data_IF_229160858778
#
_entry.id   IF_229160858778
#
_cell.length_a   1.000
_cell.length_b   1.000
_cell.length_c   1.000
_cell.angle_alpha   90.00
_cell.angle_beta   90.00
_cell.angle_gamma   90.00
#
_symmetry.space_group_name_H-M   'P 1'
#
loop_
_entity.id
_entity.type
_entity.pdbx_description
1 polymer ?
#
# COMPACT_ATOMS: atom_id res chain seq x y z
N UNK A 1 -22.46 27.90 -15.17
CA UNK A 1 -22.44 26.50 -16.18
C UNK A 1 -21.51 26.49 -16.91
N UNK A 2 -20.71 25.54 -17.14
CA UNK A 2 -19.82 25.21 -18.26
C UNK A 2 -19.87 25.19 -19.83
N UNK A 3 -19.11 26.15 -21.12
CA UNK A 3 -19.68 25.90 -21.77
C UNK A 3 -19.59 24.62 -22.56
N UNK A 4 -20.23 25.06 -23.70
CA UNK A 4 -20.47 23.78 -24.17
C UNK A 4 -18.64 23.59 -24.98
N UNK A 5 -17.97 24.20 -25.44
CA UNK A 5 -16.79 24.17 -25.60
C UNK A 5 -15.88 23.66 -24.62
N UNK A 6 -16.11 23.91 -23.38
CA UNK A 6 -15.47 23.93 -22.60
C UNK A 6 -16.30 22.18 -22.20
N UNK A 7 -16.98 21.88 -22.09
CA UNK A 7 -17.20 20.35 -22.13
C UNK A 7 -17.11 19.30 -23.25
N UNK A 8 -17.16 19.98 -24.65
CA UNK A 8 -16.11 19.14 -25.59
C UNK A 8 -14.95 18.33 -25.18
N UNK A 9 -14.03 19.69 -25.25
CA UNK A 9 -12.64 19.98 -24.55
C UNK A 9 -12.24 18.89 -23.33
N UNK A 10 -12.99 18.93 -22.59
CA UNK A 10 -13.30 17.80 -21.31
C UNK A 10 -13.10 16.72 -21.68
N UNK A 11 -14.67 16.18 -22.20
CA UNK A 11 -14.43 14.64 -23.03
C UNK A 11 -13.29 14.19 -23.78
N UNK A 12 -12.77 14.92 -24.66
CA UNK A 12 -11.72 14.71 -25.70
C UNK A 12 -10.76 14.61 -24.96
N UNK A 13 -10.06 15.15 -24.13
CA UNK A 13 -8.66 14.51 -23.39
C UNK A 13 -9.46 13.70 -22.23
N UNK A 14 -10.24 13.31 -21.71
CA UNK A 14 -10.67 12.24 -20.83
C UNK A 14 -10.56 11.17 -21.98
N UNK A 15 -11.60 10.82 -22.96
CA UNK A 15 -11.85 9.76 -24.27
C UNK A 15 -9.88 9.82 -23.94
N UNK A 16 -9.12 10.08 -24.49
CA UNK A 16 -7.13 10.36 -25.06
C UNK A 16 -6.75 9.43 -23.55
N UNK A 17 -7.00 10.36 -22.83
CA UNK A 17 -6.20 9.91 -20.89
C UNK A 17 -6.79 7.96 -20.75
N UNK A 18 -8.38 8.03 -21.24
CA UNK A 18 -8.32 6.81 -21.07
C UNK A 18 -8.02 5.50 -22.19
N UNK A 19 -7.71 6.11 -23.35
CA UNK A 19 -7.00 5.43 -24.63
C UNK A 19 -5.08 5.25 -24.18
N UNK A 20 -4.85 6.04 -22.97
CA UNK A 20 -3.36 5.97 -22.79
C UNK A 20 -3.50 4.54 -21.39
N UNK A 21 -4.47 4.62 -21.00
CA UNK A 21 -4.88 3.66 -19.89
C UNK A 21 -5.27 4.15 -18.57
N UNK A 22 -5.80 5.12 -18.57
CA UNK A 22 -5.94 6.21 -17.13
C UNK A 22 -7.33 5.63 -16.36
N UNK A 23 -7.21 5.42 -15.41
CA UNK A 23 -8.18 4.65 -15.00
C UNK A 23 -8.36 5.46 -13.44
N UNK A 24 -7.91 6.49 -13.07
CA UNK A 24 -7.67 7.39 -11.83
C UNK A 24 -7.15 8.94 -11.84
N UNK A 25 -7.52 9.45 -10.94
CA UNK A 25 -6.32 10.61 -10.62
C UNK A 25 -5.71 10.63 -9.50
N UNK A 26 -4.03 11.27 -9.11
CA UNK A 26 -3.78 11.50 -10.37
C UNK A 26 -3.21 10.55 -11.79
N UNK A 27 -3.29 10.44 -12.59
CA UNK A 27 -2.10 10.11 -13.41
C UNK A 27 -1.45 10.45 -14.47
N UNK A 28 -0.39 10.39 -14.50
CA UNK A 28 0.77 10.73 -15.16
C UNK A 28 1.17 9.70 -16.84
N UNK A 29 1.18 10.63 -17.87
CA UNK A 29 1.61 9.76 -18.71
C UNK A 29 3.36 10.61 -19.16
N UNK A 30 4.07 9.40 -19.21
CA UNK A 30 5.62 9.85 -18.59
C UNK A 30 6.72 9.58 -20.12
N UNK A 31 7.18 9.99 -20.97
CA UNK A 31 7.88 9.57 -22.02
C UNK A 31 9.45 9.65 -21.71
N UNK A 32 9.65 8.61 -21.90
CA UNK A 32 11.39 8.13 -21.60
C UNK A 32 12.00 8.58 -22.85
N UNK A 33 13.56 8.40 -22.31
CA UNK A 33 14.75 8.67 -23.76
C UNK A 33 14.52 8.09 -24.40
N UNK A 34 14.32 6.31 -24.45
CA UNK A 34 13.97 5.38 -25.40
C UNK A 34 12.65 5.29 -26.59
N UNK A 35 11.90 6.59 -26.15
CA UNK A 35 10.82 6.85 -27.01
C UNK A 35 9.41 5.90 -26.25
N UNK A 36 10.04 5.03 -24.94
CA UNK A 36 9.03 4.51 -24.58
C UNK A 36 7.92 5.83 -23.75
N UNK A 37 6.49 4.93 -23.76
CA UNK A 37 5.27 6.03 -23.03
C UNK A 37 4.60 5.05 -22.28
N UNK A 38 5.00 5.44 -20.69
CA UNK A 38 5.06 5.13 -19.29
C UNK A 38 3.78 5.46 -18.73
N UNK A 39 2.60 4.80 -18.13
CA UNK A 39 1.48 5.44 -17.44
C UNK A 39 1.97 4.92 -16.21
N UNK A 40 1.53 6.28 -15.23
CA UNK A 40 1.92 6.14 -13.87
C UNK A 40 0.86 6.56 -12.91
N UNK A 41 0.80 6.08 -11.85
CA UNK A 41 -1.07 6.54 -11.14
C UNK A 41 -0.67 6.49 -9.84
N UNK A 42 -1.17 7.70 -8.90
CA UNK A 42 -0.96 7.88 -7.67
C UNK A 42 0.00 9.56 -7.28
N UNK A 43 -0.35 9.75 -6.23
CA UNK A 43 -0.11 11.24 -6.01
C UNK A 43 1.38 11.00 -5.43
N UNK A 44 1.75 10.36 -4.69
CA UNK A 44 2.98 9.38 -4.26
C UNK A 44 4.32 8.93 -4.58
N UNK A 45 3.50 8.52 -6.32
CA UNK A 45 4.93 8.05 -7.35
C UNK A 45 5.89 8.77 -7.91
N UNK A 46 5.98 10.33 -7.40
CA UNK A 46 7.38 10.94 -8.06
C UNK A 46 8.05 10.69 -7.82
N UNK A 47 8.79 9.66 -6.93
CA UNK A 47 10.39 8.92 -7.27
C UNK A 47 9.98 7.78 -8.31
N UNK A 48 9.37 7.37 -8.88
CA UNK A 48 8.62 6.42 -9.49
C UNK A 48 9.70 7.45 -11.58
N UNK A 49 8.23 8.72 -11.59
CA UNK A 49 8.81 9.31 -12.54
C UNK A 49 10.34 10.08 -12.45
N UNK A 50 11.01 9.81 -11.27
CA UNK A 50 12.48 10.88 -11.54
C UNK A 50 12.93 9.54 -11.72
N UNK A 51 12.81 8.36 -11.66
CA UNK A 51 13.37 6.78 -12.01
C UNK A 51 13.17 6.86 -13.67
N UNK A 52 12.59 6.70 -13.92
CA UNK A 52 12.26 7.01 -15.65
C UNK A 52 12.54 8.03 -16.85
N UNK A 53 12.34 9.04 -15.85
CA UNK A 53 13.04 10.21 -16.80
C UNK A 53 14.27 10.36 -16.26
N UNK A 54 15.20 9.58 -15.33
CA UNK A 54 16.55 9.65 -15.42
C UNK A 54 17.30 11.37 -15.47
N UNK A 55 16.74 11.36 -14.03
CA UNK A 55 16.59 13.35 -13.61
C UNK A 55 18.05 13.80 -13.92
N UNK A 56 18.84 13.15 -14.43
CA UNK A 56 20.52 13.99 -14.78
C UNK A 56 19.60 14.93 -16.30
N UNK A 57 18.67 14.76 -16.55
CA UNK A 57 18.69 15.37 -17.96
C UNK A 57 16.99 15.82 -18.00
N UNK A 58 17.63 17.33 -17.75
CA UNK A 58 16.38 18.01 -18.21
C UNK A 58 16.12 19.03 -19.52
N UNK A 59 15.25 17.84 -20.29
CA UNK A 59 14.30 18.26 -20.79
C UNK A 59 13.00 17.27 -21.55
N UNK A 60 12.33 17.21 -20.67
CA UNK A 60 11.15 15.41 -20.39
C UNK A 60 10.16 16.38 -20.63
N UNK A 61 8.92 15.93 -21.50
CA UNK A 61 7.42 15.85 -21.51
C UNK A 61 7.17 14.53 -20.52
N UNK A 62 6.20 15.45 -19.35
CA UNK A 62 4.78 14.82 -18.50
C UNK A 62 3.62 15.05 -19.33
N UNK A 63 2.75 14.17 -19.22
CA UNK A 63 1.30 14.96 -19.27
C UNK A 63 0.55 14.25 -18.22
N UNK A 64 -0.02 15.45 -17.58
CA UNK A 64 -0.91 15.48 -15.97
C UNK A 64 -1.97 14.95 -16.41
N UNK A 65 -2.66 13.66 -16.01
CA UNK A 65 -4.36 13.69 -16.05
C UNK A 65 -4.77 14.22 -14.35
N UNK A 66 -6.13 14.74 -14.82
CA UNK A 66 -6.62 15.31 -13.08
C UNK A 66 -7.73 14.33 -13.48
N UNK A 67 -8.31 13.53 -13.33
CA UNK A 67 -10.06 13.02 -13.65
C UNK A 67 -10.58 13.52 -12.66
N UNK A 68 -11.52 14.77 -12.79
CA UNK A 68 -12.43 15.17 -11.93
C UNK A 68 -13.80 14.69 -12.40
N UNK A 69 -14.24 14.09 -13.12
CA UNK A 69 -15.28 13.69 -13.99
C UNK A 69 -15.69 12.12 -13.58
N UNK A 70 -14.74 11.30 -12.69
CA UNK A 70 -15.03 10.16 -12.36
C UNK A 70 -15.91 10.13 -11.13
N UNK A 71 -15.61 11.52 -10.34
CA UNK A 71 -16.35 11.99 -9.15
C UNK A 71 -17.58 12.53 -9.42
N UNK A 72 -17.65 13.35 -10.48
CA UNK A 72 -19.18 13.65 -10.61
C UNK A 72 -19.83 12.74 -11.25
N UNK A 73 -19.21 11.94 -12.07
CA UNK A 73 -19.86 10.61 -12.33
C UNK A 73 -20.45 9.62 -11.08
N UNK A 74 -19.65 9.61 -10.59
CA UNK A 74 -20.41 8.75 -9.36
C UNK A 74 -21.05 9.26 -8.49
N UNK A 75 -20.80 10.55 -8.48
CA UNK A 75 -22.60 11.31 -7.71
C UNK A 75 -23.82 11.23 -7.89
N UNK A 76 -23.79 11.25 -8.91
CA UNK A 76 -25.30 10.88 -10.16
C UNK A 76 -26.12 9.53 -9.70
N UNK A 77 -24.73 8.37 -9.04
CA UNK A 77 -25.29 7.22 -8.97
C UNK A 77 -25.63 7.04 -7.52
N UNK A 78 -24.94 7.96 -6.38
CA UNK A 78 -24.87 8.33 -4.96
C UNK A 78 -26.33 7.72 -4.31
N UNK A 79 -27.46 7.74 -4.58
CA UNK A 79 -28.66 7.32 -3.89
C UNK A 79 -28.28 5.52 -3.14
N UNK A 80 -27.47 5.40 -2.22
CA UNK A 80 -27.07 4.70 -0.93
C UNK A 80 -25.73 4.60 -0.85
N UNK A 81 -25.17 5.16 0.29
CA UNK A 81 -24.18 4.65 1.05
C UNK A 81 -24.58 5.08 2.68
N UNK A 82 -24.46 4.08 3.59
CA UNK A 82 -23.01 3.60 4.27
C UNK A 82 -22.69 2.56 3.98
N UNK A 83 -21.70 1.62 4.03
CA UNK A 83 -20.98 0.43 3.79
C UNK A 83 -19.41 0.84 3.99
N UNK A 84 -19.29 0.58 5.40
CA UNK A 84 -18.08 0.55 5.65
C UNK A 84 -16.91 -0.19 5.20
N UNK A 85 -16.15 0.52 4.58
CA UNK A 85 -14.90 -0.18 4.33
C UNK A 85 -15.23 -1.64 2.84
N UNK A 86 -14.85 -1.50 1.96
CA UNK A 86 -14.16 -2.64 0.69
C UNK A 86 -13.08 -1.78 0.63
N UNK A 87 -11.78 -2.95 0.48
CA UNK A 87 -10.55 -2.78 0.35
C UNK A 87 -10.36 -2.09 -1.40
N UNK A 88 -9.24 -1.68 -2.14
CA UNK A 88 -9.63 -0.69 -3.06
C UNK A 88 -9.48 -1.74 -4.51
N UNK A 89 -9.45 -2.86 -4.54
CA UNK A 89 -9.33 -3.87 -5.37
C UNK A 89 -10.82 -4.40 -6.03
N UNK A 90 -11.78 -3.29 -6.05
CA UNK A 90 -13.09 -3.87 -6.54
C UNK A 90 -12.73 -2.91 -7.83
N UNK A 91 -11.98 -2.57 -8.15
CA UNK A 91 -11.53 -2.15 -9.82
C UNK A 91 -10.70 -2.64 -10.35
N UNK A 92 -10.71 -3.56 -11.37
CA UNK A 92 -10.15 -4.59 -12.09
C UNK A 92 -8.68 -4.20 -12.47
N UNK A 93 -8.29 -2.51 -12.85
CA UNK A 93 -7.92 -1.90 -13.56
C UNK A 93 -6.41 -1.58 -12.55
N UNK A 94 -6.89 -0.72 -11.03
CA UNK A 94 -6.18 -1.34 -10.29
C UNK A 94 -5.15 -2.14 -9.49
N UNK A 95 -5.63 -3.69 -9.57
CA UNK A 95 -5.42 -4.17 -8.92
C UNK A 95 -4.18 -4.70 -10.47
N UNK A 96 -4.76 -4.46 -11.47
CA UNK A 96 -3.94 -4.85 -12.98
C UNK A 96 -2.40 -3.97 -12.98
N UNK A 97 -2.99 -2.50 -12.92
CA UNK A 97 -1.78 -1.57 -12.29
C UNK A 97 -0.64 -2.20 -11.58
N UNK A 98 -1.48 -2.29 -10.22
CA UNK A 98 -0.33 -2.81 -8.69
C UNK A 98 0.23 -3.86 -9.48
N UNK A 99 -0.19 -4.86 -9.66
CA UNK A 99 0.38 -5.80 -9.63
C UNK A 99 1.49 -6.06 -10.94
N UNK A 100 1.21 -5.73 -12.40
CA UNK A 100 2.08 -5.77 -13.12
C UNK A 100 2.77 -4.55 -13.67
N UNK A 101 2.56 -3.20 -12.62
CA UNK A 101 3.44 -2.31 -13.10
C UNK A 101 3.97 -1.83 -11.88
N UNK A 102 3.64 -1.29 -10.69
CA UNK A 102 3.77 -0.59 -9.75
C UNK A 102 4.91 -1.33 -8.78
N UNK A 103 4.54 -2.71 -8.46
CA UNK A 103 4.98 -3.46 -7.29
C UNK A 103 6.80 -4.04 -8.59
N UNK A 104 6.61 -4.42 -9.13
CA UNK A 104 7.80 -4.08 -9.96
C UNK A 104 8.94 -2.61 -10.38
N UNK A 105 8.23 -1.66 -10.31
CA UNK A 105 8.75 -0.64 -10.41
C UNK A 105 9.69 0.17 -9.11
N UNK A 106 8.22 -0.17 -8.02
CA UNK A 106 8.89 -0.31 -6.45
C UNK A 106 9.85 -1.08 -5.89
N UNK A 107 9.58 -1.70 -6.05
CA UNK A 107 11.44 -3.53 -6.24
C UNK A 107 12.28 -2.83 -6.65
N UNK A 108 12.25 -2.05 -7.81
CA UNK A 108 13.59 -2.22 -8.51
C UNK A 108 13.66 -0.42 -7.73
N UNK A 109 13.23 0.51 -7.66
CA UNK A 109 13.79 1.20 -7.13
C UNK A 109 14.25 1.65 -5.42
N UNK A 110 13.27 0.78 -4.54
CA UNK A 110 14.04 0.75 -3.25
C UNK A 110 14.87 -0.45 -2.73
N UNK A 111 15.18 -1.61 -4.18
CA UNK A 111 16.18 -2.91 -3.76
C UNK A 111 15.60 -3.04 -2.86
N UNK A 112 14.19 -3.72 -3.03
CA UNK A 112 13.41 -4.62 -2.12
C UNK A 112 13.06 -5.97 -3.17
N UNK A 113 13.36 -7.09 -2.32
CA UNK A 113 12.67 -8.10 -3.69
C UNK A 113 11.23 -8.56 -3.06
N UNK A 114 10.35 -7.69 -3.62
CA UNK A 114 8.86 -7.30 -3.41
C UNK A 114 8.11 -8.48 -4.78
N UNK A 115 7.82 -9.72 -4.68
CA UNK A 115 7.33 -10.22 -5.58
C UNK A 115 5.66 -10.92 -5.24
N UNK A 116 4.99 -10.40 -6.09
CA UNK A 116 3.67 -10.82 -5.80
C UNK A 116 2.99 -12.26 -6.45
N UNK A 117 2.76 -12.83 -6.15
CA UNK A 117 2.68 -14.41 -7.11
C UNK A 117 1.19 -14.64 -6.50
N UNK A 118 0.14 -15.51 -6.83
CA UNK A 118 -0.87 -16.34 -6.61
C UNK A 118 -1.08 -16.60 -4.95
N UNK A 119 0.39 -17.32 -4.62
CA UNK A 119 0.52 -17.88 -3.11
C UNK A 119 0.21 -16.75 -2.24
N UNK A 120 1.01 -15.28 -2.31
CA UNK A 120 1.24 -14.02 -1.68
C UNK A 120 -0.15 -13.80 -1.76
N UNK A 121 -0.76 -13.31 -3.06
CA UNK A 121 -2.28 -12.36 -3.30
C UNK A 121 -3.53 -13.91 -2.57
N UNK A 122 -3.27 -14.96 -2.39
CA UNK A 122 -4.25 -15.47 -1.66
C UNK A 122 -4.05 -15.64 -0.33
N UNK A 123 -2.70 -15.46 -0.12
CA UNK A 123 -1.84 -15.59 2.16
C UNK A 123 -2.79 -14.32 2.22
N UNK A 124 -2.64 -12.88 1.89
CA UNK A 124 -2.70 -11.94 2.05
C UNK A 124 -4.20 -11.66 2.24
N UNK A 125 -5.17 -12.02 1.01
CA UNK A 125 -6.34 -11.71 0.67
C UNK A 125 -7.24 -12.54 1.30
N UNK A 126 -7.08 -13.77 1.25
CA UNK A 126 -8.34 -14.97 1.91
C UNK A 126 -7.85 -14.92 3.39
N UNK A 127 -6.89 -15.72 3.37
CA UNK A 127 -6.22 -16.21 4.91
C UNK A 127 -5.74 -15.34 6.05
N UNK A 128 -5.20 -14.16 5.87
CA UNK A 128 -4.89 -13.06 6.27
C UNK A 128 -3.12 -13.20 7.49
N UNK A 129 -2.86 -11.83 7.83
CA UNK A 129 -1.32 -11.92 8.58
C UNK A 129 -1.71 -11.99 10.10
N UNK A 130 -2.69 -12.28 10.61
CA UNK A 130 -3.48 -12.15 12.04
C UNK A 130 -2.02 -12.13 13.42
N UNK A 131 -1.23 -13.36 12.41
CA UNK A 131 -0.52 -14.23 13.53
C UNK A 131 1.08 -13.54 13.77
N UNK A 132 1.24 -12.66 12.47
CA UNK A 132 2.51 -11.83 12.36
C UNK A 132 2.24 -10.20 13.43
N UNK A 133 1.11 -10.07 13.94
CA UNK A 133 0.45 -8.96 14.69
C UNK A 133 0.84 -9.37 16.33
N UNK A 134 0.33 -10.76 16.37
CA UNK A 134 0.61 -11.65 17.86
C UNK A 134 2.14 -11.15 18.08
N UNK A 135 2.69 -12.07 17.51
CA UNK A 135 4.23 -11.81 17.95
C UNK A 135 5.11 -10.19 17.91
N UNK A 136 4.75 -9.17 16.95
CA UNK A 136 4.82 -8.03 17.24
C UNK A 136 4.65 -7.17 18.62
N UNK A 137 2.87 -7.32 18.90
CA UNK A 137 2.47 -7.29 20.39
C UNK A 137 3.27 -7.51 21.38
N UNK A 138 4.07 -8.80 21.26
CA UNK A 138 4.82 -9.25 22.88
C UNK A 138 6.08 -8.21 22.76
N UNK A 139 6.57 -7.58 21.33
CA UNK A 139 7.94 -7.19 21.37
C UNK A 139 7.84 -5.57 21.73
N UNK A 140 6.28 -5.03 21.19
CA UNK A 140 6.22 -3.57 21.67
C UNK A 140 6.42 -3.45 23.27
N UNK A 141 6.09 -4.65 24.13
CA UNK A 141 5.84 -4.49 25.33
C UNK A 141 7.49 -4.43 25.90
N UNK A 142 8.25 -4.58 24.62
CA UNK A 142 9.96 -4.88 25.36
C UNK A 142 11.00 -3.95 25.08
N UNK A 143 10.24 -2.94 24.32
CA UNK A 143 11.47 -1.56 23.93
C UNK A 143 12.42 -2.10 22.99
N UNK A 144 12.61 -3.35 22.14
CA UNK A 144 13.00 -3.77 21.54
C UNK A 144 12.86 -4.14 20.44
N UNK A 145 12.92 -2.10 19.84
CA UNK A 145 12.43 -1.91 18.85
C UNK A 145 13.27 -2.77 17.92
N UNK A 146 14.55 -2.96 17.91
CA UNK A 146 15.33 -3.25 16.65
C UNK A 146 14.99 -4.57 16.57
N UNK A 147 14.43 -5.75 17.32
CA UNK A 147 13.94 -6.87 17.39
C UNK A 147 12.97 -6.95 16.48
N UNK A 148 11.94 -5.95 16.60
CA UNK A 148 10.59 -5.94 16.34
C UNK A 148 10.73 -5.40 14.47
N UNK A 149 11.98 -4.70 14.10
CA UNK A 149 12.24 -4.54 12.74
C UNK A 149 12.54 -5.60 12.25
N UNK A 150 13.93 -6.29 12.66
CA UNK A 150 14.28 -7.60 12.03
C UNK A 150 13.03 -8.69 12.04
N UNK A 151 12.49 -9.04 13.01
CA UNK A 151 10.88 -9.95 12.60
C UNK A 151 10.25 -9.50 11.39
N UNK A 152 10.11 -8.52 11.83
CA UNK A 152 9.10 -7.57 10.55
C UNK A 152 9.73 -7.71 9.35
N UNK A 153 11.10 -7.34 9.00
CA UNK A 153 11.91 -7.64 8.04
C UNK A 153 11.46 -8.98 7.43
N UNK A 154 12.02 -9.96 8.27
CA UNK A 154 11.98 -11.58 7.54
C UNK A 154 10.76 -12.16 7.87
N UNK A 155 9.42 -11.60 8.11
CA UNK A 155 8.40 -12.02 7.60
C UNK A 155 8.19 -11.65 6.37
N UNK A 156 8.12 -9.91 6.55
CA UNK A 156 8.38 -9.98 4.67
C UNK A 156 8.88 -10.76 3.65
N UNK A 157 10.25 -11.22 3.81
CA UNK A 157 11.25 -11.76 2.98
C UNK A 157 10.65 -13.02 2.57
N UNK A 158 10.03 -13.87 3.74
CA UNK A 158 9.22 -14.98 3.85
C UNK A 158 8.68 -14.31 2.72
N UNK A 159 7.59 -14.01 3.42
CA UNK A 159 6.31 -13.87 2.43
C UNK A 159 6.47 -12.91 1.31
N UNK A 160 7.58 -12.08 0.73
CA UNK A 160 7.26 -11.30 -0.54
C UNK A 160 8.29 -12.01 -1.34
N UNK A 161 9.40 -12.40 -0.96
CA UNK A 161 10.71 -12.74 -1.87
C UNK A 161 10.90 -14.38 -1.96
N UNK A 162 10.73 -15.08 -0.40
CA UNK A 162 10.98 -16.34 -0.21
C UNK A 162 9.61 -17.41 -0.68
N UNK A 163 8.04 -16.59 -1.07
CA UNK A 163 7.35 -17.49 -1.00
C UNK A 163 6.64 -18.09 -0.10
N UNK A 164 7.25 -18.27 1.24
CA UNK A 164 7.33 -19.11 2.43
C UNK A 164 6.14 -18.23 3.52
N UNK A 165 5.35 -19.81 3.92
CA UNK A 165 4.38 -19.32 4.77
C UNK A 165 4.68 -18.17 5.98
N UNK A 166 3.97 -17.51 6.46
CA UNK A 166 4.08 -16.53 7.90
C UNK A 166 2.93 -16.75 8.78
N UNK A 167 2.30 -18.07 8.77
CA UNK A 167 1.09 -18.03 9.48
C UNK A 167 1.21 -18.89 10.72
N UNK A 168 1.53 -20.30 9.80
CA UNK A 168 1.92 -21.18 10.80
C UNK A 168 3.48 -21.42 12.21
N UNK A 169 2.83 -21.76 13.31
CA UNK A 169 3.91 -21.21 14.46
C UNK A 169 5.14 -22.00 13.71
N UNK A 170 5.23 -22.88 13.34
CA UNK A 170 6.95 -23.07 12.78
C UNK A 170 8.12 -22.00 11.99
N UNK A 171 6.96 -21.29 10.67
CA UNK A 171 7.39 -20.60 10.21
C UNK A 171 7.60 -19.00 10.51
N UNK A 172 6.93 -18.87 11.41
CA UNK A 172 7.40 -18.12 12.79
C UNK A 172 8.37 -18.21 13.66
N UNK A 173 8.77 -19.42 13.86
CA UNK A 173 9.80 -20.14 14.84
C UNK A 173 11.29 -19.60 13.44
N UNK A 174 10.99 -20.20 12.45
CA UNK A 174 12.48 -19.73 11.44
C UNK A 174 12.52 -18.19 11.29
N UNK A 175 11.01 -17.28 11.11
CA UNK A 175 11.45 -15.62 10.89
C UNK A 175 11.95 -15.43 12.18
N UNK A 176 11.90 -15.61 13.49
CA UNK A 176 12.28 -15.40 14.43
C UNK A 176 13.45 -15.64 14.81
N UNK A 177 14.19 -17.07 14.46
CA UNK A 177 15.95 -17.49 14.12
C UNK A 177 16.76 -16.35 13.26
N UNK A 178 15.78 -16.33 12.18
CA UNK A 178 16.96 -15.83 11.15
C UNK A 178 16.58 -13.83 11.43
N UNK A 179 15.62 -13.29 12.23
CA UNK A 179 15.87 -11.80 13.22
C UNK A 179 16.86 -12.26 14.13
N UNK A 180 17.58 -13.13 14.77
CA UNK A 180 17.78 -13.12 16.15
C UNK A 180 17.48 -13.35 17.29
N UNK A 181 16.09 -13.94 17.31
CA UNK A 181 15.15 -13.95 18.68
C UNK A 181 15.66 -15.39 19.31
N UNK A 182 16.04 -15.32 20.42
CA UNK A 182 16.10 -16.80 21.55
C UNK A 182 15.05 -17.70 21.26
N UNK A 183 15.02 -18.58 21.45
CA UNK A 183 13.69 -20.07 21.08
C UNK A 183 13.00 -19.77 22.26
N UNK A 184 13.26 -19.69 23.67
CA UNK A 184 12.43 -19.59 24.99
C UNK A 184 11.46 -17.85 24.53
N UNK A 185 11.74 -17.06 24.02
CA UNK A 185 11.26 -16.00 23.79
C UNK A 185 10.49 -15.91 22.62
N UNK A 186 10.81 -16.72 21.45
CA UNK A 186 9.73 -16.94 20.40
C UNK A 186 8.87 -18.08 20.79
N UNK A 187 9.35 -19.03 21.59
CA UNK A 187 8.36 -19.88 22.10
C UNK A 187 7.18 -19.00 23.25
N UNK A 188 7.05 -18.34 24.10
CA UNK A 188 6.69 -17.51 24.90
C UNK A 188 5.54 -16.45 23.53
N UNK A 189 6.22 -15.69 22.60
CA UNK A 189 5.31 -14.78 21.93
C UNK A 189 4.02 -15.76 20.90
N UNK A 190 4.91 -16.81 20.65
CA UNK A 190 3.30 -17.62 19.98
C UNK A 190 2.26 -18.73 21.38
N UNK A 191 2.70 -18.65 21.97
CA UNK A 191 1.64 -19.05 23.31
C UNK A 191 0.75 -18.42 23.34
N UNK A 192 1.49 -16.74 23.35
CA UNK A 192 0.51 -15.36 23.84
C UNK A 192 -0.31 -15.16 22.56
N UNK A 193 0.01 -15.79 21.73
CA UNK A 193 -0.42 -15.17 20.38
C UNK A 193 -1.90 -15.33 20.09
N UNK A 194 -2.69 -16.70 20.50
CA UNK A 194 -3.78 -16.66 20.46
C UNK A 194 -4.71 -16.67 21.68
N UNK A 195 -4.05 -15.65 22.93
CA UNK A 195 -4.69 -15.49 24.23
C UNK A 195 -5.34 -14.06 23.49
N UNK A 196 -6.46 -14.15 24.26
CA UNK A 196 -7.82 -13.12 24.46
C UNK A 196 -7.06 -11.62 24.44
N UNK A 197 -6.05 -11.36 25.44
CA UNK A 197 -5.39 -10.39 25.77
C UNK A 197 -4.92 -10.21 24.16
N UNK A 198 -3.54 -10.21 23.69
CA UNK A 198 -3.54 -10.14 22.41
C UNK A 198 -4.48 -9.67 21.06
N UNK A 199 -5.52 -10.53 21.28
CA UNK A 199 -6.85 -10.29 20.03
C UNK A 199 -7.55 -9.26 20.55
N UNK A 200 -7.93 -8.78 21.94
CA UNK A 200 -8.37 -7.66 22.33
C UNK A 200 -7.76 -6.54 21.88
N UNK A 201 -5.87 -6.02 22.17
CA UNK A 201 -5.24 -4.94 21.67
C UNK A 201 -5.18 -5.15 20.19
N UNK A 202 -4.96 -5.87 20.05
CA UNK A 202 -5.46 -5.75 18.12
C UNK A 202 -6.53 -5.22 17.61
N UNK A 203 -7.50 -5.70 18.34
CA UNK A 203 -8.48 -4.55 17.79
C UNK A 203 -8.70 -3.52 18.27
N UNK A 204 -8.39 -2.82 19.66
CA UNK A 204 -8.27 -1.51 20.58
C UNK A 204 -7.61 -0.79 19.51
N UNK A 205 -6.32 -1.31 18.86
CA UNK A 205 -5.11 -0.16 18.48
C UNK A 205 -6.00 -0.05 17.06
N UNK A 206 -6.44 -1.28 16.47
CA UNK A 206 -7.09 -0.69 15.35
C UNK A 206 -8.15 0.24 14.91
N UNK A 207 -8.67 0.10 16.05
CA UNK A 207 -10.19 0.78 16.38
C UNK A 207 -9.93 2.65 16.51
N UNK A 208 -8.26 2.73 17.35
CA UNK A 208 -7.75 3.73 17.80
C UNK A 208 -7.55 3.90 16.16
N UNK A 209 -6.56 3.88 15.26
CA UNK A 209 -6.33 4.06 14.15
C UNK A 209 -7.70 4.61 13.26
N UNK A 210 -8.98 3.73 13.07
CA UNK A 210 -9.82 3.98 12.68
C UNK A 210 -10.30 5.06 12.95
N UNK A 211 -10.14 4.93 14.11
CA UNK A 211 -11.22 6.60 15.09
C UNK A 211 -9.99 7.92 14.37
N UNK A 212 -9.12 7.51 14.09
CA UNK A 212 -7.85 8.48 13.99
C UNK A 212 -8.14 9.19 12.36
N UNK A 213 -8.90 7.96 10.85
CA UNK A 213 -9.25 7.90 10.43
C UNK A 213 -8.34 7.66 9.44
N UNK A 214 -7.41 6.25 9.88
CA UNK A 214 -6.91 5.65 8.98
C UNK A 214 -7.87 5.04 7.99
N UNK A 215 -7.65 4.55 6.63
CA UNK A 215 -8.81 3.78 5.55
C UNK A 215 -7.92 3.14 5.16
N UNK A 216 -6.81 2.67 5.49
CA UNK A 216 -5.78 1.57 4.14
C UNK A 216 -4.60 1.34 5.34
N UNK A 217 -3.77 0.26 4.82
CA UNK A 217 -2.80 0.00 5.31
C UNK A 217 -1.24 0.11 4.24
N UNK A 218 -0.04 1.00 4.21
CA UNK A 218 0.19 1.55 5.23
C UNK A 218 -0.42 2.44 5.70
N UNK A 219 -0.41 3.49 7.17
CA UNK A 219 -1.17 4.74 7.67
C UNK A 219 -0.04 5.15 8.49
N UNK A 220 0.29 6.39 8.70
CA UNK A 220 1.49 6.94 9.30
C UNK A 220 0.73 8.23 10.18
N UNK A 221 1.10 7.88 11.68
CA UNK A 221 0.31 9.07 12.21
C UNK A 221 1.52 9.81 12.93
N UNK A 222 1.97 11.28 12.36
CA UNK A 222 2.91 11.87 12.86
C UNK A 222 2.12 13.01 13.81
N UNK A 223 2.65 13.30 14.95
CA UNK A 223 2.49 13.96 15.55
C UNK A 223 3.56 15.39 15.44
N UNK A 224 2.76 16.76 15.17
CA UNK A 224 3.77 17.40 15.15
C UNK A 224 3.91 17.89 16.15
N UNK A 225 5.08 18.57 17.09
CA UNK A 225 5.56 19.35 18.06
C UNK A 225 5.02 20.58 17.51
N UNK A 226 3.93 20.93 19.14
CA UNK A 226 3.53 22.14 19.02
C UNK A 226 1.99 22.77 18.30
N UNK A 227 1.52 21.69 18.02
CA UNK A 227 0.42 21.88 17.53
C UNK A 227 -0.82 20.42 17.79
N UNK A 228 -2.05 21.23 18.41
CA UNK A 228 -2.95 20.33 18.43
C UNK A 228 -3.59 19.31 17.24
N UNK A 229 -2.61 19.69 16.41
CA UNK A 229 -3.21 18.86 14.96
C UNK A 229 -2.11 17.33 14.72
N UNK A 230 -2.58 16.63 14.88
CA UNK A 230 -2.09 15.25 13.99
C UNK A 230 -1.78 15.70 12.56
N UNK A 231 -1.04 15.35 11.78
CA UNK A 231 -1.25 14.94 10.22
C UNK A 231 -1.50 12.99 9.92
N UNK A 232 -2.17 13.02 9.23
CA UNK A 232 -2.19 11.46 8.60
C UNK A 232 -1.24 11.50 6.84
N UNK A 233 -0.41 10.81 7.01
CA UNK A 233 0.07 10.16 5.85
C UNK A 233 -0.32 8.92 5.54
N UNK A 234 -1.05 8.86 4.79
CA UNK A 234 -1.15 7.54 3.66
C UNK A 234 -0.51 7.78 2.25
N UNK A 235 0.20 6.50 2.68
CA UNK A 235 1.02 6.14 1.25
C UNK A 235 -0.17 4.92 0.44
N UNK A 236 -0.21 5.33 -1.17
CA UNK A 236 -0.84 4.30 -1.67
C UNK A 236 0.60 3.25 -2.55
#
# INVERSE_FOLDING_TARGET
MLSDEVKSRLKSVTDEAVKLGAFGSPTFIVHTEDGRQEMVFGSDRFHIIGDLLAISAMSRRIDFYYDILSALLLSGLRGSLPASFSMEFNVQLKADYMLGRDLPRLSKHYRVPLVMNDKVVERMFKIGTDVNYAVSNRYCKSDNLMLLRRLAVSCSNRLFSSHQDVAQPDSLRAAAEAAGLSADVTAAALTDMLSDEVKSRLKTVTDEAVKLGAFGSPTFIVPHRGRRRQEMVFAV
#
